data_IF_549626619301
#
_entry.id   IF_549626619301
#
_cell.length_a   1.000
_cell.length_b   1.000
_cell.length_c   1.000
_cell.angle_alpha   90.00
_cell.angle_beta   90.00
_cell.angle_gamma   90.00
#
_symmetry.space_group_name_H-M   'P 1'
#
loop_
_entity.id
_entity.type
_entity.pdbx_description
1 polymer ?
#
# COMPACT_ATOMS: atom_id res chain seq x y z
N UNK A 1 -3.77 26.74 36.15
CA UNK A 1 -5.05 25.94 35.62
C UNK A 1 -4.36 26.42 33.73
N UNK A 2 -4.20 25.12 33.52
CA UNK A 2 -3.85 24.52 31.85
C UNK A 2 -5.37 24.68 31.02
N UNK A 3 -5.80 25.41 29.94
CA UNK A 3 -6.96 24.71 29.35
C UNK A 3 -6.41 23.99 28.12
N UNK A 4 -7.12 23.04 27.28
CA UNK A 4 -7.22 22.69 25.99
C UNK A 4 -7.44 23.86 25.05
N UNK A 5 -6.32 24.04 24.18
CA UNK A 5 -6.70 25.21 23.27
C UNK A 5 -7.13 24.76 22.26
N UNK A 6 -7.94 25.76 21.05
CA UNK A 6 -8.36 25.13 20.05
C UNK A 6 -7.55 24.47 18.91
N UNK A 7 -6.20 24.79 19.10
CA UNK A 7 -5.19 23.83 17.99
C UNK A 7 -5.56 21.99 18.05
N UNK A 8 -5.80 22.01 20.06
CA UNK A 8 -6.45 20.29 19.77
C UNK A 8 -7.78 19.65 19.33
N UNK A 9 -8.60 21.00 19.37
CA UNK A 9 -9.66 20.53 18.35
C UNK A 9 -9.46 20.61 16.99
N UNK A 10 -8.74 21.33 16.00
CA UNK A 10 -7.76 21.50 14.66
C UNK A 10 -7.66 19.70 14.87
N UNK A 11 -6.38 19.44 15.45
CA UNK A 11 -5.95 17.97 15.38
C UNK A 11 -7.16 17.29 15.62
N UNK A 12 -8.08 17.38 16.53
CA UNK A 12 -9.49 16.43 16.61
C UNK A 12 -9.95 16.10 14.85
N UNK A 13 -10.20 17.31 14.52
CA UNK A 13 -10.53 17.59 13.25
C UNK A 13 -10.11 16.39 12.10
N UNK A 14 -8.60 16.84 12.20
CA UNK A 14 -7.61 15.71 11.24
C UNK A 14 -7.85 14.57 11.04
N UNK A 15 -7.84 14.04 12.88
CA UNK A 15 -8.03 12.64 13.16
C UNK A 15 -9.74 12.27 12.74
N UNK A 16 -10.83 13.35 13.05
CA UNK A 16 -12.07 12.61 12.77
C UNK A 16 -11.90 12.68 11.00
N UNK A 17 -11.75 13.11 10.15
CA UNK A 17 -11.68 12.73 9.01
C UNK A 17 -10.65 11.90 8.45
N UNK A 18 -9.47 11.67 8.93
CA UNK A 18 -8.85 10.16 8.72
C UNK A 18 -9.75 8.69 8.91
N UNK A 19 -10.62 8.83 9.84
CA UNK A 19 -10.97 8.03 10.61
C UNK A 19 -12.35 8.15 9.14
N UNK A 20 -12.87 8.09 8.86
CA UNK A 20 -13.83 8.73 7.80
C UNK A 20 -12.82 7.86 6.50
N UNK A 21 -11.83 8.68 6.02
CA UNK A 21 -10.96 7.60 4.85
C UNK A 21 -10.35 6.25 5.25
N UNK A 22 -10.27 6.16 6.66
CA UNK A 22 -9.81 4.42 7.27
C UNK A 22 -11.28 3.40 6.76
N UNK A 23 -12.57 4.28 7.26
CA UNK A 23 -13.67 3.98 6.94
C UNK A 23 -13.96 2.89 5.87
N UNK A 24 -13.97 4.08 4.94
CA UNK A 24 -14.23 3.54 2.97
C UNK A 24 -13.41 2.68 3.07
N UNK A 25 -11.67 2.66 3.29
CA UNK A 25 -10.83 1.97 2.72
C UNK A 25 -10.91 0.49 3.27
N UNK A 26 -11.67 0.33 4.30
CA UNK A 26 -11.41 -0.99 5.46
C UNK A 26 -12.72 -1.56 4.83
N UNK A 27 -14.16 -1.26 4.09
CA UNK A 27 -15.03 -1.48 3.59
C UNK A 27 -14.66 -1.73 2.27
N UNK A 28 -13.90 -1.39 1.42
CA UNK A 28 -13.46 -1.81 0.24
C UNK A 28 -12.71 -3.20 0.64
N UNK A 29 -11.76 -2.67 1.75
CA UNK A 29 -10.80 -3.85 1.57
C UNK A 29 -11.71 -5.18 2.01
N UNK A 30 -12.49 -5.67 2.98
CA UNK A 30 -13.74 -6.64 3.08
C UNK A 30 -14.05 -6.89 1.83
N UNK A 31 -14.54 -5.90 1.15
CA UNK A 31 -15.51 -6.47 -0.17
C UNK A 31 -14.69 -6.91 -1.05
N UNK A 32 -12.77 -6.65 -1.26
CA UNK A 32 -11.74 -7.31 -1.69
C UNK A 32 -11.72 -8.87 -1.25
N UNK A 33 -11.55 -9.41 0.14
CA UNK A 33 -11.24 -10.09 0.49
C UNK A 33 -12.18 -11.21 0.57
N UNK A 34 -13.70 -10.59 0.57
CA UNK A 34 -14.71 -11.41 0.02
C UNK A 34 -14.70 -12.11 -1.60
N UNK A 35 -14.27 -11.57 -2.20
CA UNK A 35 -14.36 -11.76 -3.35
C UNK A 35 -13.11 -12.89 -3.80
N UNK A 36 -12.14 -12.51 -2.98
CA UNK A 36 -10.79 -12.99 -3.31
C UNK A 36 -10.12 -13.85 -2.45
N UNK A 37 -10.90 -13.95 -0.95
CA UNK A 37 -10.24 -14.76 -0.21
C UNK A 37 -8.60 -15.26 0.17
N UNK A 38 -8.22 -13.41 -0.16
CA UNK A 38 -6.99 -13.36 0.35
C UNK A 38 -6.84 -12.71 1.42
N UNK A 39 -5.48 -12.41 2.03
CA UNK A 39 -4.83 -11.08 3.04
C UNK A 39 -5.13 -10.08 1.74
N UNK A 40 -5.76 -9.08 2.82
CA UNK A 40 -5.68 -7.25 2.09
C UNK A 40 -5.27 -6.35 3.21
N UNK A 41 -4.35 -5.61 2.44
CA UNK A 41 -3.56 -4.87 3.28
C UNK A 41 -3.73 -3.08 3.05
N UNK A 42 -3.18 -2.66 3.83
CA UNK A 42 -3.43 -0.96 3.54
C UNK A 42 -2.16 -0.37 4.49
N UNK A 43 -1.11 0.39 4.08
CA UNK A 43 -0.30 1.70 4.44
C UNK A 43 0.22 2.29 3.79
N UNK A 44 0.93 3.29 4.32
CA UNK A 44 1.78 4.34 4.00
C UNK A 44 3.35 4.46 4.10
N UNK A 45 3.60 5.07 3.72
CA UNK A 45 5.40 5.67 3.45
C UNK A 45 5.64 6.36 4.19
N UNK A 46 6.58 5.74 4.96
CA UNK A 46 6.90 6.52 6.03
C UNK A 46 8.59 6.04 6.14
N UNK A 47 9.48 7.37 5.70
CA UNK A 47 10.78 7.41 4.80
C UNK A 47 10.83 5.99 3.97
N UNK A 48 12.02 5.25 3.91
CA UNK A 48 11.72 4.16 3.21
C UNK A 48 10.87 2.88 3.67
N UNK A 49 10.76 3.07 4.60
CA UNK A 49 9.47 1.70 4.87
C UNK A 49 8.29 1.67 4.56
N UNK A 50 7.07 0.71 4.61
CA UNK A 50 6.09 0.59 4.53
C UNK A 50 5.46 0.30 6.09
N UNK A 51 4.21 1.33 6.20
CA UNK A 51 3.76 1.25 7.68
C UNK A 51 2.58 0.80 7.03
N UNK A 52 2.02 -0.55 7.90
CA UNK A 52 0.69 -1.08 8.19
C UNK A 52 -0.41 -0.75 8.70
N UNK A 53 -1.10 -0.07 8.46
CA UNK A 53 -2.60 0.28 9.12
C UNK A 53 -3.59 -0.97 9.33
N UNK A 54 -4.16 -1.31 7.90
CA UNK A 54 -5.05 -1.52 8.33
C UNK A 54 -4.75 -3.42 7.43
N UNK A 55 -5.14 -4.16 8.20
CA UNK A 55 -5.03 -5.98 8.15
C UNK A 55 -6.81 -6.15 7.74
N UNK A 56 -7.47 -6.61 6.52
CA UNK A 56 -8.41 -7.51 6.38
C UNK A 56 -7.68 -8.79 6.54
N UNK A 57 -8.49 -9.99 6.73
CA UNK A 57 -8.34 -11.66 6.01
C UNK A 57 -9.52 -12.33 5.69
N UNK A 58 -8.92 -13.48 4.32
CA UNK A 58 -9.81 -14.07 4.34
C UNK A 58 -10.10 -15.60 5.38
N UNK A 59 -10.58 -16.42 4.95
CA UNK A 59 -10.88 -17.36 5.79
C UNK A 59 -8.91 -18.76 5.69
N UNK A 60 -8.56 -18.24 4.68
CA UNK A 60 -7.44 -18.92 4.61
C UNK A 60 -6.69 -18.63 4.95
N UNK A 61 -5.89 -19.55 6.46
CA UNK A 61 -5.01 -19.44 7.64
C UNK A 61 -3.93 -19.14 6.70
N UNK A 62 -3.47 -18.19 6.28
CA UNK A 62 -1.79 -17.75 5.88
C UNK A 62 -1.31 -16.68 7.34
N UNK A 63 -0.39 -16.71 7.72
CA UNK A 63 0.91 -16.70 8.41
C UNK A 63 1.24 -15.53 7.69
N UNK A 64 1.04 -14.35 7.54
CA UNK A 64 1.57 -13.34 6.67
C UNK A 64 2.70 -12.43 7.95
N UNK A 65 3.45 -12.22 7.69
CA UNK A 65 4.88 -11.64 8.91
C UNK A 65 4.28 -10.08 9.04
N UNK A 66 3.42 -9.44 8.34
CA UNK A 66 3.22 -8.06 8.11
C UNK A 66 1.92 -7.86 9.03
N UNK A 67 1.87 -7.49 9.68
CA UNK A 67 0.68 -7.38 10.76
C UNK A 67 0.54 -5.40 10.77
N UNK A 68 -0.61 -4.69 11.24
CA UNK A 68 -1.11 -3.80 12.12
C UNK A 68 0.22 -3.16 12.72
N UNK A 69 0.73 -2.12 12.69
CA UNK A 69 1.60 -1.52 13.40
C UNK A 69 3.18 -2.22 12.86
N UNK A 70 3.41 -3.06 12.12
CA UNK A 70 4.81 -3.42 12.00
C UNK A 70 4.94 -2.27 10.62
N UNK A 71 6.42 -2.33 10.11
CA UNK A 71 7.00 -2.18 8.82
C UNK A 71 7.82 -3.02 7.99
N UNK A 72 8.15 -2.65 6.92
CA UNK A 72 8.76 -3.79 5.66
C UNK A 72 9.43 -2.69 5.17
N UNK A 73 10.72 -2.86 4.06
CA UNK A 73 11.14 -2.19 3.34
C UNK A 73 10.61 -1.65 2.12
N UNK A 74 10.24 -0.89 1.49
CA UNK A 74 9.08 -0.44 0.47
C UNK A 74 9.83 -0.92 -0.68
N UNK A 75 11.09 -0.82 -1.20
CA UNK A 75 11.60 -1.04 -2.14
C UNK A 75 11.40 -2.88 -2.40
N UNK A 76 11.40 -3.36 -1.58
CA UNK A 76 11.12 -4.89 -1.77
C UNK A 76 9.36 -5.73 -1.56
N UNK A 77 8.57 -4.37 -1.44
CA UNK A 77 7.20 -4.87 -1.37
C UNK A 77 6.32 -4.59 -2.47
N UNK A 78 5.70 -5.19 -2.86
CA UNK A 78 3.94 -4.41 -3.69
C UNK A 78 3.43 -3.22 -3.48
N UNK A 79 3.20 -3.21 -1.90
CA UNK A 79 2.58 -2.01 -1.68
C UNK A 79 3.62 -0.67 -1.22
N UNK A 80 4.83 -1.03 -0.53
CA UNK A 80 5.85 -0.38 -0.81
C UNK A 80 5.90 0.07 -2.43
N UNK A 81 6.02 0.02 -3.26
CA UNK A 81 6.55 -0.10 -4.65
C UNK A 81 5.31 0.92 -4.98
N UNK A 82 4.48 0.35 -4.75
CA UNK A 82 3.07 1.15 -5.15
C UNK A 82 3.09 2.49 -4.33
N UNK A 83 3.52 2.51 -2.78
CA UNK A 83 3.75 3.85 -2.56
C UNK A 83 4.88 4.98 -3.47
N UNK A 84 5.99 4.45 -3.52
CA UNK A 84 7.13 5.15 -4.44
C UNK A 84 6.77 5.34 -5.44
N UNK A 85 5.98 4.63 -5.91
CA UNK A 85 5.80 5.43 -7.71
C UNK A 85 4.94 6.68 -7.45
N UNK A 86 4.39 7.02 -6.25
CA UNK A 86 3.83 8.62 -6.37
C UNK A 86 4.93 9.38 -6.07
N UNK A 87 6.36 8.85 -6.16
CA UNK A 87 7.42 10.13 -5.58
C UNK A 87 8.25 9.91 -7.44
N UNK A 88 8.85 11.71 -7.62
CA UNK A 88 9.83 11.44 -9.00
C UNK A 88 10.82 10.50 -9.04
N UNK A 89 11.84 10.31 -9.73
CA UNK A 89 12.78 9.90 -9.95
C UNK A 89 13.86 10.17 -8.56
N UNK A 90 14.09 11.65 -9.13
CA UNK A 90 15.08 12.51 -8.35
C UNK A 90 14.70 12.29 -6.39
N UNK A 91 12.95 12.56 -6.07
CA UNK A 91 12.94 12.01 -4.84
C UNK A 91 13.40 10.50 -4.77
N UNK A 92 13.24 9.56 -5.49
CA UNK A 92 13.35 8.45 -5.18
C UNK A 92 14.84 8.16 -4.64
N UNK A 93 16.01 8.72 -5.51
CA UNK A 93 17.17 9.32 -5.24
C UNK A 93 17.82 9.43 -3.87
N UNK A 94 16.87 10.88 -3.75
CA UNK A 94 17.22 11.52 -2.57
C UNK A 94 16.63 10.25 -1.30
N UNK A 95 15.83 9.96 -1.70
CA UNK A 95 15.31 9.16 -0.17
C UNK A 95 16.03 8.18 -0.11
N UNK A 96 16.62 7.23 -1.14
CA UNK A 96 17.50 5.73 -1.49
C UNK A 96 18.93 6.94 -1.07
N UNK A 97 19.42 8.00 -0.69
CA UNK A 97 21.17 7.95 -0.79
C UNK A 97 21.49 7.42 0.44
N UNK A 98 22.11 6.69 0.16
CA UNK A 98 23.35 6.15 1.00
C UNK A 98 22.67 4.76 1.58
N UNK A 99 21.71 4.52 1.39
CA UNK A 99 20.68 3.54 1.29
C UNK A 99 21.51 1.87 1.03
N UNK A 100 21.71 1.21 2.33
CA UNK A 100 22.24 0.06 2.30
C UNK A 100 21.15 -1.15 1.79
N UNK A 101 20.78 -1.66 0.45
CA UNK A 101 20.00 -2.83 0.04
C UNK A 101 20.52 -4.12 0.48
N UNK A 102 19.09 -4.47 0.74
CA UNK A 102 19.55 -5.53 1.48
C UNK A 102 18.93 -7.29 1.11
N UNK A 103 19.60 -8.15 1.00
CA UNK A 103 18.55 -9.50 -0.08
C UNK A 103 17.92 -9.77 1.08
N UNK A 104 16.03 -9.62 0.99
CA UNK A 104 15.69 -10.87 1.87
C UNK A 104 15.08 -12.32 1.15
N UNK A 105 15.18 -12.31 -0.34
CA UNK A 105 15.35 -13.10 -1.17
C UNK A 105 16.43 -13.19 -2.26
N UNK A 106 16.11 -14.11 -2.96
CA UNK A 106 17.15 -14.09 -4.13
C UNK A 106 16.44 -13.10 -5.39
N UNK A 107 15.26 -12.93 -5.22
CA UNK A 107 14.80 -11.96 -5.76
C UNK A 107 14.48 -10.03 -5.71
N UNK A 108 14.91 -9.80 -4.79
CA UNK A 108 14.97 -8.51 -3.90
C UNK A 108 15.67 -7.77 -4.79
N UNK A 109 14.75 -6.96 -4.84
CA UNK A 109 15.47 -5.45 -5.54
C UNK A 109 16.80 -4.80 -4.93
N UNK A 110 18.15 -5.28 -5.04
CA UNK A 110 19.55 -4.64 -4.98
C UNK A 110 20.04 -3.67 -4.83
N UNK A 111 19.25 -2.35 -5.81
CA UNK A 111 20.25 -1.36 -6.31
C UNK A 111 18.67 -0.45 -6.78
N UNK A 112 19.25 0.94 -6.91
CA UNK A 112 18.47 2.12 -6.89
C UNK A 112 18.15 2.54 -8.33
N UNK A 113 18.87 1.47 -9.47
CA UNK A 113 18.43 2.30 -10.53
C UNK A 113 17.17 1.07 -11.04
N UNK A 114 17.51 -0.14 -10.48
CA UNK A 114 16.59 -1.65 -10.99
C UNK A 114 14.95 -1.48 -9.81
N UNK A 115 14.94 -0.44 -8.93
CA UNK A 115 14.18 0.19 -8.55
C UNK A 115 13.38 1.05 -8.99
N UNK A 116 13.89 2.26 -9.66
CA UNK A 116 13.59 2.88 -10.27
C UNK A 116 13.04 2.52 -11.54
N UNK A 117 13.31 1.84 -12.50
CA UNK A 117 12.92 1.39 -13.61
C UNK A 117 11.59 0.19 -13.25
N UNK A 118 11.53 -0.37 -12.30
CA UNK A 118 9.96 -0.76 -11.57
C UNK A 118 9.24 0.15 -11.10
N UNK A 119 9.37 1.60 -10.92
CA UNK A 119 8.62 2.15 -10.42
C UNK A 119 8.13 2.89 -11.73
N UNK A 120 8.84 3.08 -12.64
CA UNK A 120 8.60 3.75 -14.37
C UNK A 120 7.75 2.72 -14.67
N UNK A 121 7.35 1.71 -14.44
CA UNK A 121 6.02 0.63 -15.05
C UNK A 121 5.30 0.82 -14.26
N UNK A 122 5.48 0.75 -12.83
CA UNK A 122 3.80 0.86 -11.80
C UNK A 122 3.57 2.43 -12.80
N UNK A 123 4.27 3.88 -12.51
CA UNK A 123 3.89 4.24 -13.06
C UNK A 123 2.75 4.57 -14.22
N UNK A 124 3.19 4.09 -15.11
CA UNK A 124 2.40 3.58 -16.40
C UNK A 124 1.64 2.93 -16.57
N UNK A 125 1.41 1.69 -15.43
CA UNK A 125 0.62 0.71 -15.53
C UNK A 125 -0.42 0.78 -14.55
N UNK A 126 -0.45 1.60 -13.26
CA UNK A 126 -0.98 2.26 -12.10
C UNK A 126 -1.31 0.78 -10.89
N UNK A 127 -0.25 -0.04 -11.20
CA UNK A 127 -0.26 -1.18 -10.27
C UNK A 127 1.15 -1.55 -10.32
N UNK A 128 0.97 -2.09 -9.41
CA UNK A 128 2.35 -2.74 -8.63
C UNK A 128 2.38 -4.49 -8.40
N UNK A 129 3.13 -5.03 -8.79
CA UNK A 129 3.14 -6.49 -8.77
C UNK A 129 4.80 -7.17 -7.99
N UNK A 130 4.91 -7.75 -7.08
CA UNK A 130 5.85 -8.36 -6.19
C UNK A 130 5.49 -9.67 -6.20
N UNK A 131 6.68 -10.49 -6.63
CA UNK A 131 6.76 -11.61 -6.39
C UNK A 131 8.50 -12.68 -6.19
N UNK A 132 7.82 -13.15 -4.42
CA UNK A 132 8.76 -13.33 -3.53
C UNK A 132 9.85 -11.81 -3.56
N UNK A 133 10.09 -10.66 -3.37
CA UNK A 133 10.94 -9.84 -3.31
C UNK A 133 11.14 -10.04 -1.92
N UNK A 134 10.49 -9.53 -1.32
CA UNK A 134 10.47 -9.87 0.50
C UNK A 134 10.01 -10.92 1.40
N UNK A 135 9.74 -11.78 0.69
CA UNK A 135 9.01 -13.26 1.56
C UNK A 135 9.11 -14.29 0.16
N UNK A 136 9.79 -15.41 0.39
CA UNK A 136 9.74 -16.45 -0.66
C UNK A 136 8.12 -17.31 -0.26
N UNK A 137 7.64 -17.81 -1.51
CA UNK A 137 6.59 -18.19 -1.82
C UNK A 137 5.42 -17.25 -1.68
N UNK A 138 5.51 -15.85 -1.54
CA UNK A 138 4.61 -14.55 -1.57
C UNK A 138 4.73 -13.94 -2.50
N UNK A 139 3.52 -13.66 -3.68
CA UNK A 139 3.12 -12.76 -4.81
C UNK A 139 1.98 -11.66 -3.83
N UNK A 140 2.32 -10.72 -4.37
CA UNK A 140 1.60 -9.25 -4.18
C UNK A 140 1.30 -8.65 -5.07
N UNK A 141 0.06 -7.90 -4.97
CA UNK A 141 -0.23 -6.85 -6.07
C UNK A 141 -0.79 -6.01 -5.44
N UNK A 142 -0.78 -4.80 -5.96
CA UNK A 142 -1.07 -3.11 -4.96
C UNK A 142 -1.40 -2.20 -6.05
N UNK A 143 -1.95 -1.61 -5.48
CA UNK A 143 -2.66 -0.11 -6.23
C UNK A 143 -2.24 1.40 -5.75
N UNK A 144 -1.35 2.00 -5.39
CA UNK A 144 -2.05 3.24 -4.84
C UNK A 144 -2.66 3.82 -4.85
N UNK A 145 -2.89 4.58 -3.92
CA UNK A 145 -4.38 5.61 -3.33
C UNK A 145 -3.80 7.29 -3.41
N UNK A 146 -4.21 7.74 -4.19
CA UNK A 146 -4.07 9.30 -4.52
C UNK A 146 -5.06 10.11 -3.95
N UNK A 147 -4.54 11.66 -4.02
CA UNK A 147 -5.69 12.64 -3.20
C UNK A 147 -5.06 13.59 -4.26
N UNK A 148 -5.67 14.72 -4.66
CA UNK A 148 -5.36 15.84 -5.90
C UNK A 148 -3.65 15.30 -6.77
N UNK A 149 -3.53 13.89 -6.84
CA UNK A 149 -2.52 13.87 -7.47
C UNK A 149 -1.40 13.02 -6.78
N UNK A 150 -1.91 13.10 -5.77
CA UNK A 150 -0.90 13.09 -5.00
C UNK A 150 -0.61 11.84 -4.18
N UNK A 151 0.45 10.32 -4.48
CA UNK A 151 0.18 9.18 -3.48
C UNK A 151 0.10 9.51 -1.92
N UNK A 152 -0.87 9.25 -0.94
CA UNK A 152 -1.01 9.12 0.27
C UNK A 152 -1.14 7.55 1.24
N UNK A 153 -1.69 6.42 0.41
CA UNK A 153 -1.81 5.79 0.91
C UNK A 153 -1.72 4.33 -0.77
N UNK A 154 -1.85 3.36 -0.09
CA UNK A 154 -1.61 2.30 -0.97
C UNK A 154 -2.63 1.18 -0.28
N UNK A 155 -2.98 0.32 -1.15
CA UNK A 155 -4.01 -0.97 -0.42
C UNK A 155 -3.30 -2.42 -1.62
N UNK A 156 -3.23 -3.50 -1.11
CA UNK A 156 -2.68 -4.91 -1.54
C UNK A 156 -3.28 -5.66 -1.05
N UNK A 157 -3.47 -7.02 -2.20
CA UNK A 157 -3.60 -8.40 -1.96
C UNK A 157 -2.31 -9.06 -2.22
N UNK A 158 -2.03 -9.96 -0.93
CA UNK A 158 -1.21 -10.29 -0.80
C UNK A 158 -1.52 -12.22 -0.94
N UNK A 159 -0.85 -13.03 -1.77
CA UNK A 159 -1.52 -14.83 -2.04
C UNK A 159 0.22 -15.48 -1.97
N UNK A 160 0.01 -16.32 -1.79
CA UNK A 160 0.86 -17.33 -1.64
C UNK A 160 1.03 -17.85 -2.83
N UNK A 161 2.49 -18.45 -3.21
CA UNK A 161 2.62 -18.78 -4.70
C UNK A 161 1.95 -19.64 -5.39
N UNK A 162 1.32 -20.87 -4.77
CA UNK A 162 0.73 -21.94 -5.27
C UNK A 162 -0.47 -22.24 -5.28
N UNK A 163 -1.18 -20.24 -5.26
CA UNK A 163 -2.85 -20.07 -5.48
C UNK A 163 -2.61 -18.83 -6.51
N UNK A 164 -1.05 -18.03 -6.53
CA UNK A 164 -0.89 -16.66 -7.74
C UNK A 164 -1.41 -17.22 -8.72
N UNK A 165 -2.25 -17.63 -9.37
CA UNK A 165 -2.26 -18.51 -10.56
C UNK A 165 -2.65 -17.20 -11.76
N UNK A 166 -2.32 -17.01 -13.23
CA UNK A 166 -2.13 -15.88 -13.99
C UNK A 166 -4.29 -15.47 -13.91
N UNK A 167 -5.23 -16.31 -14.10
CA UNK A 167 -6.42 -15.77 -13.72
C UNK A 167 -6.40 -15.36 -12.21
N UNK A 168 -6.11 -15.92 -11.16
CA UNK A 168 -5.59 -15.02 -9.93
C UNK A 168 -5.60 -13.46 -9.96
N UNK A 169 -4.40 -13.80 -10.81
CA UNK A 169 -3.44 -12.30 -10.70
C UNK A 169 -4.39 -11.48 -11.58
N UNK A 170 -4.97 -11.52 -12.53
CA UNK A 170 -6.18 -10.71 -13.37
C UNK A 170 -7.03 -10.10 -12.54
N UNK A 171 -7.72 -11.74 -11.67
CA UNK A 171 -8.72 -10.82 -11.10
C UNK A 171 -8.19 -10.04 -9.56
N UNK A 172 -7.54 -10.24 -9.77
CA UNK A 172 -6.77 -9.34 -8.31
C UNK A 172 -6.49 -7.75 -8.90
N UNK A 173 -5.53 -7.96 -9.69
CA UNK A 173 -5.27 -6.86 -10.63
C UNK A 173 -7.09 -5.98 -10.99
N UNK A 174 -7.52 -6.30 -11.47
CA UNK A 174 -8.76 -5.81 -12.00
C UNK A 174 -9.93 -5.50 -10.71
N UNK A 175 -9.65 -6.06 -9.76
CA UNK A 175 -10.12 -5.83 -8.36
C UNK A 175 -9.66 -4.70 -7.32
N UNK A 176 -8.66 -4.61 -7.98
CA UNK A 176 -7.57 -3.58 -6.86
C UNK A 176 -8.01 -2.61 -7.86
N UNK A 177 -7.64 -2.08 -9.14
CA UNK A 177 -7.94 -1.34 -10.09
C UNK A 177 -9.59 -0.42 -10.01
N UNK A 178 -10.39 -1.39 -10.02
CA UNK A 178 -12.21 -0.51 -9.78
C UNK A 178 -12.09 -0.38 -8.31
N UNK A 179 -11.78 -0.50 -6.95
CA UNK A 179 -11.93 -0.60 -5.52
C UNK A 179 -10.92 0.83 -5.50
N UNK A 180 -9.67 1.26 -6.01
CA UNK A 180 -8.52 2.20 -6.41
C UNK A 180 -9.99 3.53 -6.70
N UNK A 181 -10.18 3.52 -7.95
CA UNK A 181 -11.14 4.31 -7.98
C UNK A 181 -12.50 4.64 -7.38
N UNK A 182 -12.99 3.65 -6.81
CA UNK A 182 -13.96 3.93 -5.84
C UNK A 182 -13.89 4.31 -4.53
N UNK A 183 -12.64 4.40 -3.89
CA UNK A 183 -11.87 4.73 -2.70
C UNK A 183 -11.67 6.21 -2.79
N UNK A 184 -11.05 6.57 -4.23
CA UNK A 184 -10.64 8.04 -4.19
C UNK A 184 -11.98 8.72 -4.84
N UNK A 185 -12.91 8.44 -5.31
CA UNK A 185 -14.19 8.93 -5.89
C UNK A 185 -15.20 8.94 -4.30
N UNK A 186 -15.36 8.04 -3.43
CA UNK A 186 -16.12 8.22 -2.21
C UNK A 186 -15.14 9.00 -1.43
N UNK A 187 -13.92 8.94 -0.90
CA UNK A 187 -13.35 10.03 -0.37
C UNK A 187 -13.67 11.87 -0.84
N UNK A 188 -13.40 12.01 -1.99
CA UNK A 188 -13.82 13.03 -2.86
C UNK A 188 -15.15 13.48 -2.53
N UNK A 189 -16.07 12.76 -3.06
CA UNK A 189 -17.65 12.84 -2.01
C UNK A 189 -17.67 13.36 -1.22
N UNK A 190 -17.15 13.07 -0.40
CA UNK A 190 -17.70 12.78 1.23
C UNK A 190 -16.50 13.68 1.65
N UNK A 191 -15.86 14.73 0.78
CA UNK A 191 -14.77 15.15 1.27
C UNK A 191 -13.99 14.99 2.25
N UNK A 192 -13.48 13.43 2.35
CA UNK A 192 -12.43 13.00 3.67
C UNK A 192 -11.08 12.75 2.83
N UNK A 193 -10.05 13.48 3.57
CA UNK A 193 -8.51 13.43 3.27
C UNK A 193 -7.94 12.20 3.48
N UNK A 194 -7.13 11.78 2.80
CA UNK A 194 -6.34 10.25 2.96
C UNK A 194 -5.11 10.91 3.69
N UNK A 195 -5.15 11.32 4.93
CA UNK A 195 -4.29 11.61 6.25
C UNK A 195 -4.15 10.69 7.41
N UNK A 196 -2.90 10.49 7.45
CA UNK A 196 -2.63 8.93 8.33
C UNK A 196 -1.42 9.39 8.97
#
# INVERSE_FOLDING_TARGET
>A
LYKIGPHTFELGLSYASGQNALSIIRSEMRSIVSQVDEVCQMGVLVGQDVHYLLKEEGHAIISIISDVGHHLPAHVTGLGKALLSGLTDDEVRQLYAGYRFFPYTPNSIMDLDTLIAALQDIRSAGIAYESEESTAEICCVAVPLAENGQVKAAISVTTPKFRYTDEKKQQITQLLLKKRQLIEESCRIQNCRLVF
#
